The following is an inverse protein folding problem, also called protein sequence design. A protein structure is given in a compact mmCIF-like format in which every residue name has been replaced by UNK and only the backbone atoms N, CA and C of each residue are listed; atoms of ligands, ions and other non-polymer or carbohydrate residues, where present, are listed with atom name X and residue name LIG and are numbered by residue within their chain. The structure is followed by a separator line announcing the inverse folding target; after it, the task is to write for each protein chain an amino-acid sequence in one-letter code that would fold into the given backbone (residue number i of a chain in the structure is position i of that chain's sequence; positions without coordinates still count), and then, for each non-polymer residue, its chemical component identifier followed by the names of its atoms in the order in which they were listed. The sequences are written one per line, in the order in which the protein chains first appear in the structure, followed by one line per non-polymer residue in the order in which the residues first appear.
data_IF_611429266028
#
_entry.id   IF_611429266028
#
_cell.length_a   1.000
_cell.length_b   1.000
_cell.length_c   1.000
_cell.angle_alpha   90.00
_cell.angle_beta   90.00
_cell.angle_gamma   90.00
#
_symmetry.space_group_name_H-M   'P 1'
#
loop_
_entity.id
_entity.type
_entity.pdbx_description
1 polymer ?
#
# COMPACT_ATOMS: atom_id res chain seq x y z
N UNK A 1 -9.77 2.26 -22.72
CA UNK A 1 -11.12 2.68 -22.46
C UNK A 1 -11.00 2.82 -21.36
N UNK A 2 -11.20 2.66 -19.54
CA UNK A 2 -11.84 3.23 -18.37
C UNK A 2 -10.37 4.18 -18.22
N UNK A 3 -9.30 3.69 -18.70
CA UNK A 3 -8.12 4.97 -18.47
C UNK A 3 -8.23 6.32 -19.18
N UNK A 4 -8.61 6.08 -20.78
CA UNK A 4 -8.61 6.98 -21.90
C UNK A 4 -10.12 8.19 -21.33
N UNK A 5 -10.93 7.15 -20.41
CA UNK A 5 -12.50 8.29 -20.19
C UNK A 5 -11.82 9.58 -18.79
N UNK A 6 -10.73 8.11 -18.32
CA UNK A 6 -10.42 9.22 -16.85
C UNK A 6 -9.29 10.32 -17.17
N UNK A 7 -8.23 9.89 -18.39
CA UNK A 7 -7.16 10.95 -18.74
C UNK A 7 -7.92 12.20 -19.14
N UNK A 8 -9.46 12.16 -20.10
CA UNK A 8 -9.46 13.06 -20.78
C UNK A 8 -10.02 14.34 -19.87
N UNK A 9 -10.82 14.30 -18.58
CA UNK A 9 -11.41 15.18 -18.15
C UNK A 9 -9.95 15.32 -16.74
N UNK A 10 -9.25 14.47 -16.36
CA UNK A 10 -8.21 14.49 -15.35
C UNK A 10 -6.67 13.94 -15.52
N UNK A 11 -6.02 15.04 -16.38
CA UNK A 11 -4.57 14.41 -17.48
C UNK A 11 -3.56 13.98 -16.40
N UNK A 12 -3.79 14.43 -14.74
CA UNK A 12 -3.07 13.57 -13.47
C UNK A 12 -3.78 12.33 -13.52
N UNK A 13 -4.87 12.39 -13.81
CA UNK A 13 -5.49 10.73 -13.25
C UNK A 13 -4.32 9.59 -13.09
N UNK A 14 -4.27 8.94 -11.69
CA UNK A 14 -3.52 7.52 -11.65
C UNK A 14 -4.11 6.20 -11.16
N UNK A 15 -3.63 5.30 -11.49
CA UNK A 15 -4.51 4.31 -11.02
C UNK A 15 -4.27 3.84 -9.91
N UNK A 16 -2.80 4.20 -9.14
CA UNK A 16 -2.38 4.17 -7.61
C UNK A 16 -3.21 4.98 -7.04
N UNK A 17 -3.91 5.79 -7.29
CA UNK A 17 -4.49 6.79 -6.87
C UNK A 17 -5.40 7.76 -7.46
N UNK A 18 -6.78 6.90 -7.10
CA UNK A 18 -7.58 7.87 -8.20
C UNK A 18 -7.88 9.36 -7.77
N UNK A 19 -7.84 9.53 -6.28
CA UNK A 19 -8.20 10.74 -5.38
C UNK A 19 -7.23 11.90 -6.32
N UNK A 20 -6.08 11.55 -7.03
CA UNK A 20 -5.04 12.89 -7.61
C UNK A 20 -5.38 13.46 -8.48
N UNK A 21 -5.17 14.72 -8.82
CA UNK A 21 -5.82 15.95 -9.49
C UNK A 21 -4.63 16.62 -9.59
N UNK A 22 -4.81 17.31 -10.93
CA UNK A 22 -3.49 18.17 -10.93
C UNK A 22 -3.78 19.52 -10.36
N UNK A 23 -2.44 20.46 -9.87
CA UNK A 23 -1.41 19.92 -10.33
C UNK A 23 -0.46 18.94 -9.04
N UNK A 24 0.05 17.81 -9.80
CA UNK A 24 0.68 17.01 -9.08
C UNK A 24 1.87 18.05 -8.27
N UNK A 25 2.19 17.42 -6.45
CA UNK A 25 3.11 17.69 -5.79
C UNK A 25 4.27 16.62 -6.03
N UNK A 26 5.33 17.84 -6.53
CA UNK A 26 6.52 16.80 -6.61
C UNK A 26 7.08 16.39 -5.50
N UNK A 27 7.77 15.02 -5.52
CA UNK A 27 8.51 14.65 -4.46
C UNK A 27 9.83 13.97 -5.02
N UNK A 28 10.61 14.79 -4.48
CA UNK A 28 11.99 14.02 -4.59
C UNK A 28 12.75 13.12 -4.71
N UNK A 29 11.82 11.75 -4.37
CA UNK A 29 11.97 10.57 -3.94
C UNK A 29 11.54 9.99 -5.32
N UNK A 30 11.14 10.78 -6.12
CA UNK A 30 10.14 10.55 -7.38
C UNK A 30 8.55 10.23 -7.06
N UNK A 31 7.49 10.31 -8.20
CA UNK A 31 6.30 10.04 -7.80
C UNK A 31 5.95 8.78 -8.38
N UNK A 32 5.16 7.65 -7.41
CA UNK A 32 4.66 6.67 -7.48
C UNK A 32 3.98 6.13 -8.55
N UNK A 33 3.63 7.26 -9.93
CA UNK A 33 2.61 7.32 -10.51
C UNK A 33 2.84 7.87 -11.91
N UNK A 34 4.27 8.49 -11.69
CA UNK A 34 5.00 8.96 -12.91
C UNK A 34 6.40 7.53 -13.69
N UNK A 35 5.47 7.26 -14.25
CA UNK A 35 6.61 6.04 -15.00
C UNK A 35 7.52 6.77 -15.54
N UNK A 36 7.71 8.06 -15.82
CA UNK A 36 8.80 9.17 -16.51
C UNK A 36 8.88 10.01 -16.01
N UNK A 37 9.81 9.29 -14.10
CA UNK A 37 9.88 10.88 -13.74
C UNK A 37 11.52 11.52 -14.10
N UNK A 38 11.01 12.55 -14.80
CA UNK A 38 12.00 13.47 -15.01
C UNK A 38 11.81 14.56 -15.03
N UNK A 39 11.81 15.21 -13.55
CA UNK A 39 12.24 16.36 -13.25
C UNK A 39 13.45 17.26 -14.42
N UNK A 40 12.98 18.21 -14.93
CA UNK A 40 14.44 18.58 -15.64
C UNK A 40 15.25 19.12 -14.80
N UNK A 41 16.87 18.39 -14.94
CA UNK A 41 17.73 19.32 -14.25
C UNK A 41 18.18 18.95 -12.83
N UNK A 42 17.09 18.02 -12.31
CA UNK A 42 16.91 17.55 -11.23
C UNK A 42 17.88 16.01 -11.10
N UNK A 43 18.84 15.48 -10.48
CA UNK A 43 19.25 14.37 -10.06
C UNK A 43 17.92 13.36 -9.53
N UNK A 44 17.89 12.32 -10.45
CA UNK A 44 17.29 10.94 -9.76
C UNK A 44 18.13 10.60 -8.48
N UNK A 45 17.61 10.83 -7.25
CA UNK A 45 17.74 10.63 -6.01
C UNK A 45 18.88 9.83 -6.03
N UNK A 46 17.77 8.33 -6.11
CA UNK A 46 18.23 6.82 -5.92
C UNK A 46 19.58 6.65 -6.62
N UNK A 47 19.45 7.29 -7.76
CA UNK A 47 20.87 7.20 -8.87
C UNK A 47 22.04 7.87 -8.50
N UNK A 48 22.36 8.62 -7.08
CA UNK A 48 23.33 9.52 -6.51
C UNK A 48 24.43 8.52 -6.18
N UNK A 49 25.22 9.04 -6.35
CA UNK A 49 27.16 8.04 -5.87
C UNK A 49 26.77 8.18 -4.42
N UNK A 50 26.13 9.17 -3.39
CA UNK A 50 26.30 9.02 -2.12
C UNK A 50 24.99 8.23 -1.51
N UNK A 51 23.85 8.70 -2.19
CA UNK A 51 22.92 7.77 -1.96
C UNK A 51 22.46 5.66 -1.97
N UNK A 52 23.63 5.75 -3.29
CA UNK A 52 24.09 3.93 -3.31
C UNK A 52 24.68 3.66 -2.51
N UNK A 53 26.17 4.64 -2.07
CA UNK A 53 27.09 4.09 -1.08
C UNK A 53 26.38 4.01 0.64
N UNK A 54 25.29 5.07 0.85
CA UNK A 54 24.41 4.38 1.95
C UNK A 54 24.00 3.43 2.45
N UNK A 55 23.28 3.26 1.26
CA UNK A 55 22.31 2.27 1.33
C UNK A 55 22.90 0.88 0.42
N UNK A 56 24.48 0.45 0.25
CA UNK A 56 25.06 -0.49 -0.28
C UNK A 56 24.55 -1.06 -1.60
N UNK A 57 23.92 -0.05 -2.23
CA UNK A 57 23.29 -0.79 -4.04
C UNK A 57 24.74 -0.10 -5.09
N UNK A 58 24.49 -1.49 -5.38
CA UNK A 58 24.92 -1.64 -6.57
C UNK A 58 25.26 -0.34 -7.66
N UNK A 59 26.65 0.02 -7.60
CA UNK A 59 27.31 1.49 -8.57
C UNK A 59 27.03 1.63 -9.61
N UNK A 60 26.77 0.51 -10.40
CA UNK A 60 26.54 0.43 -11.73
C UNK A 60 25.58 0.01 -12.22
N UNK A 61 24.23 -0.20 -11.71
CA UNK A 61 22.92 -0.61 -12.05
C UNK A 61 22.24 0.91 -11.73
N UNK A 62 21.92 1.37 -13.08
CA UNK A 62 20.91 2.41 -12.90
C UNK A 62 19.78 2.19 -12.09
N UNK A 63 19.05 3.17 -11.02
CA UNK A 63 17.88 2.69 -10.32
C UNK A 63 16.87 3.06 -11.43
N UNK A 64 15.98 2.71 -11.48
CA UNK A 64 14.56 2.96 -12.08
C UNK A 64 13.66 2.12 -11.46
N UNK A 65 12.26 3.21 -11.42
CA UNK A 65 10.97 3.20 -10.53
C UNK A 65 10.53 2.15 -11.29
N UNK A 66 10.43 1.64 -12.20
CA UNK A 66 9.70 0.34 -12.46
C UNK A 66 10.66 -0.46 -13.19
N UNK A 67 10.75 -1.53 -13.21
CA UNK A 67 11.76 -2.41 -13.85
C UNK A 67 11.06 -3.52 -14.63
N UNK A 68 10.79 -4.03 -15.58
CA UNK A 68 10.04 -5.42 -16.16
C UNK A 68 11.26 -5.60 -17.40
N UNK A 69 10.92 -7.39 -17.57
CA UNK A 69 10.29 -8.10 -17.08
C UNK A 69 11.12 -8.63 -15.32
N UNK A 70 10.44 -9.26 -14.45
CA UNK A 70 10.85 -9.29 -13.18
C UNK A 70 10.67 -10.72 -13.24
N UNK A 71 9.78 -11.23 -13.58
CA UNK A 71 9.48 -13.32 -13.98
C UNK A 71 9.47 -12.90 -15.24
N UNK A 72 10.36 -14.16 -15.81
CA UNK A 72 10.30 -14.75 -16.99
C UNK A 72 9.15 -16.34 -17.26
N UNK A 73 8.44 -16.59 -17.54
CA UNK A 73 7.56 -17.03 -18.05
C UNK A 73 7.99 -18.81 -18.58
N UNK A 74 7.17 -19.85 -18.32
CA UNK A 74 7.62 -20.66 -19.29
C UNK A 74 8.14 -21.06 -20.48
N UNK A 75 7.62 -19.36 -21.25
CA UNK A 75 7.12 -19.28 -22.91
C UNK A 75 8.62 -18.14 -23.29
N UNK A 76 9.53 -17.79 -22.43
CA UNK A 76 10.47 -17.18 -22.43
C UNK A 76 10.49 -15.47 -22.33
N UNK A 77 11.41 -14.73 -22.88
CA UNK A 77 11.64 -13.43 -22.14
C UNK A 77 10.53 -12.68 -22.59
N UNK A 78 9.21 -13.11 -23.68
CA UNK A 78 8.30 -12.65 -24.17
C UNK A 78 7.21 -13.00 -23.37
N UNK A 79 6.94 -13.80 -22.31
CA UNK A 79 6.24 -14.25 -21.50
C UNK A 79 6.65 -13.49 -19.96
N UNK A 80 6.08 -12.32 -20.10
CA UNK A 80 6.29 -11.38 -18.30
C UNK A 80 4.84 -12.41 -17.68
N UNK A 81 5.08 -13.47 -17.16
CA UNK A 81 4.28 -13.88 -16.31
C UNK A 81 5.16 -14.46 -14.82
N UNK A 82 3.90 -14.04 -14.15
CA UNK A 82 4.60 -15.03 -12.55
C UNK A 82 3.69 -16.16 -13.03
N UNK A 83 4.92 -16.94 -13.14
CA UNK A 83 3.87 -18.69 -13.33
C UNK A 83 3.79 -19.43 -11.96
N UNK A 84 3.69 -18.92 -10.26
CA UNK A 84 3.63 -19.39 -9.20
C UNK A 84 2.05 -19.51 -9.01
N UNK A 85 1.88 -20.55 -8.04
CA UNK A 85 0.65 -21.23 -7.70
C UNK A 85 -0.32 -19.75 -7.09
N UNK A 86 -1.41 -19.84 -7.76
CA UNK A 86 -2.31 -19.15 -6.82
C UNK A 86 -2.29 -18.91 -5.62
N UNK A 87 -1.91 -17.83 -4.76
CA UNK A 87 -1.26 -18.05 -3.07
C UNK A 87 -2.50 -18.04 -1.84
N UNK A 88 -3.62 -17.83 -2.58
CA UNK A 88 -4.72 -18.14 -1.70
C UNK A 88 -5.37 -19.83 -1.98
N UNK A 89 -5.02 -20.53 -2.86
CA UNK A 89 -5.50 -21.88 -2.44
C UNK A 89 -4.08 -22.73 -1.71
N UNK A 90 -2.72 -22.13 -1.50
CA UNK A 90 -1.94 -22.56 -0.40
C UNK A 90 -1.33 -22.17 0.37
N UNK A 91 -0.53 -20.94 -0.08
CA UNK A 91 0.15 -20.47 0.88
C UNK A 91 -0.09 -19.43 1.43
N UNK A 92 -1.20 -18.31 1.15
CA UNK A 92 -1.95 -17.61 2.07
C UNK A 92 -2.01 -18.36 3.46
N UNK A 93 -3.31 -19.10 3.42
CA UNK A 93 -3.48 -20.03 4.51
C UNK A 93 -2.44 -20.98 5.13
N UNK A 94 -1.73 -21.49 4.48
CA UNK A 94 -0.68 -21.74 5.05
C UNK A 94 0.16 -20.82 6.16
N UNK A 95 0.34 -20.21 5.67
CA UNK A 95 1.15 -18.68 6.60
C UNK A 95 0.16 -18.22 7.54
N UNK A 96 -1.12 -18.18 7.72
CA UNK A 96 -2.45 -17.41 8.52
C UNK A 96 -2.14 -19.12 9.64
N UNK A 97 -2.24 -19.78 9.34
CA UNK A 97 -2.45 -21.36 10.04
C UNK A 97 -0.94 -20.97 11.45
N UNK A 98 -0.05 -21.42 10.53
CA UNK A 98 1.05 -21.02 11.06
C UNK A 98 1.74 -20.24 11.85
N UNK A 99 1.33 -19.01 11.44
CA UNK A 99 1.40 -17.28 12.42
C UNK A 99 0.64 -17.21 12.95
N UNK A 100 -0.50 -16.98 12.66
CA UNK A 100 -1.69 -16.31 13.19
C UNK A 100 -1.87 -15.56 13.24
N UNK A 101 -1.46 -14.72 12.74
CA UNK A 101 -1.38 -12.91 12.22
C UNK A 101 -0.85 -12.68 11.06
N UNK A 102 -1.66 -12.51 10.76
CA UNK A 102 -1.46 -11.70 9.15
C UNK A 102 -2.10 -10.55 8.86
N UNK A 103 -1.58 -9.78 8.27
CA UNK A 103 -2.08 -8.37 8.02
C UNK A 103 -2.63 -8.24 5.95
N UNK A 104 -3.62 -8.16 6.00
CA UNK A 104 -3.82 -7.94 4.26
C UNK A 104 -4.64 -6.65 4.38
N UNK A 105 -4.43 -5.34 3.76
CA UNK A 105 -4.39 -4.02 3.64
C UNK A 105 -4.75 -3.83 2.19
N UNK A 106 -5.78 -2.38 1.92
CA UNK A 106 -5.78 -1.91 0.90
C UNK A 106 -6.42 -0.58 1.14
N UNK A 107 -5.23 0.27 -0.01
CA UNK A 107 -6.29 1.18 0.24
C UNK A 107 -7.62 1.46 -0.40
N UNK A 108 -8.18 2.35 -0.17
CA UNK A 108 -10.24 2.48 -1.10
C UNK A 108 -10.05 3.57 -2.33
N UNK A 109 -9.07 3.97 -2.61
CA UNK A 109 -8.38 4.55 -4.36
C UNK A 109 -7.83 3.86 -5.10
N UNK A 110 -7.24 2.94 -4.71
CA UNK A 110 -6.51 2.01 -5.43
C UNK A 110 -7.58 1.51 -6.51
N UNK A 111 -6.80 1.57 -6.97
CA UNK A 111 -7.24 1.05 -8.60
C UNK A 111 -6.38 -0.05 -9.54
N UNK A 112 -5.58 -0.11 -9.33
CA UNK A 112 -4.31 -1.15 -9.60
C UNK A 112 -4.70 -2.71 -9.09
N UNK A 113 -5.05 -2.56 -7.71
CA UNK A 113 -5.43 -3.33 -6.77
C UNK A 113 -6.41 -2.92 -5.71
N UNK A 114 -7.58 -3.59 -6.74
CA UNK A 114 -9.08 -3.25 -6.19
C UNK A 114 -9.66 -4.11 -4.45
N UNK A 115 -9.50 -2.80 -3.32
CA UNK A 115 -9.99 -3.20 -2.11
C UNK A 115 -11.30 -4.35 -2.07
N UNK A 116 -12.16 -4.60 -3.41
CA UNK A 116 -13.11 -5.33 -3.32
C UNK A 116 -12.49 -6.95 -3.96
N UNK A 117 -11.58 -6.69 -4.94
CA UNK A 117 -10.99 -7.64 -5.35
C UNK A 117 -10.34 -8.52 -4.45
N UNK A 118 -9.76 -8.33 -3.70
CA UNK A 118 -8.95 -8.28 -2.46
C UNK A 118 -9.88 -9.04 -1.53
N UNK A 119 -10.75 -8.19 -1.04
CA UNK A 119 -11.79 -8.94 -0.44
C UNK A 119 -12.38 -10.36 -0.52
N UNK A 120 -13.04 -10.25 -2.05
CA UNK A 120 -13.31 -11.53 -3.21
C UNK A 120 -12.70 -12.58 -3.05
N UNK A 121 -11.03 -12.26 -3.45
CA UNK A 121 -10.36 -13.01 -2.14
C UNK A 121 -10.17 -13.97 -1.71
N UNK A 122 -10.43 -13.37 -0.52
CA UNK A 122 -10.28 -13.99 0.82
C UNK A 122 -11.70 -14.79 0.78
N UNK A 123 -12.66 -14.08 0.48
CA UNK A 123 -14.04 -14.55 0.35
C UNK A 123 -13.31 -16.30 0.09
N UNK A 124 -13.28 -16.03 -1.28
CA UNK A 124 -12.61 -17.66 -1.94
C UNK A 124 -11.58 -18.59 -1.47
N UNK A 125 -10.51 -17.87 0.00
CA UNK A 125 -9.96 -18.87 0.25
C UNK A 125 -10.77 -19.44 1.78
N UNK A 126 -9.70 -21.18 1.61
CA UNK A 126 -10.16 -21.61 2.84
C UNK A 126 -9.02 -21.63 3.72
N UNK A 127 -9.03 -21.00 5.08
CA UNK A 127 -8.08 -21.64 6.35
C UNK A 127 -8.73 -21.74 7.42
N UNK A 128 -8.32 -22.69 8.12
CA UNK A 128 -8.50 -23.35 9.54
C UNK A 128 -9.94 -23.87 9.42
N UNK A 129 -10.01 -24.74 7.99
CA UNK A 129 -11.24 -25.37 7.94
C UNK A 129 -12.34 -24.48 7.27
N UNK A 130 -12.46 -23.22 7.69
CA UNK A 130 -13.82 -22.42 6.79
C UNK A 130 -13.25 -21.67 5.24
N UNK A 131 -14.61 -21.53 4.72
CA UNK A 131 -13.95 -20.90 3.58
C UNK A 131 -14.57 -19.56 4.36
N UNK A 132 -13.68 -18.40 3.51
CA UNK A 132 -13.68 -17.21 3.81
C UNK A 132 -14.38 -16.55 5.03
N UNK A 133 -14.50 -15.08 5.16
CA UNK A 133 -14.67 -14.39 6.67
C UNK A 133 -16.38 -15.18 6.65
N UNK A 134 -16.56 -15.14 8.14
CA UNK A 134 -17.99 -15.91 8.65
C UNK A 134 -18.47 -14.65 8.69
N UNK A 135 -18.34 -13.42 9.24
CA UNK A 135 -19.06 -12.04 9.49
C UNK A 135 -18.25 -11.25 8.40
N UNK A 136 -19.05 -9.80 7.81
CA UNK A 136 -19.09 -8.79 7.30
C UNK A 136 -17.95 -7.88 8.12
N UNK A 137 -16.60 -7.62 7.05
CA UNK A 137 -16.25 -6.56 8.16
C UNK A 137 -16.55 -5.09 8.14
N UNK A 138 -16.85 -4.57 9.19
CA UNK A 138 -17.60 -3.63 9.75
C UNK A 138 -16.92 -2.81 11.05
N UNK A 139 -15.93 -3.19 11.47
CA UNK A 139 -15.20 -2.20 12.26
C UNK A 139 -14.08 -1.22 12.22
N UNK A 140 -14.29 0.01 12.41
CA UNK A 140 -13.92 1.26 12.06
C UNK A 140 -12.59 1.12 12.77
N UNK A 141 -11.71 1.67 11.61
CA UNK A 141 -10.07 1.94 12.35
C UNK A 141 -10.30 3.42 12.49
N UNK A 142 -10.01 3.63 14.03
CA UNK A 142 -10.00 4.65 14.49
C UNK A 142 -8.39 5.39 14.94
N UNK A 143 -8.25 6.66 14.04
CA UNK A 143 -6.97 7.03 13.99
C UNK A 143 -6.53 8.28 15.37
N UNK A 144 -6.20 8.22 16.35
CA UNK A 144 -6.61 9.48 17.18
C UNK A 144 -4.56 10.35 17.24
N UNK A 145 -4.82 11.57 17.76
CA UNK A 145 -3.75 12.22 17.67
C UNK A 145 -2.61 11.34 18.85
N UNK A 146 -2.61 10.90 19.86
CA UNK A 146 -1.90 10.02 20.71
C UNK A 146 -1.18 8.83 20.42
N UNK A 147 -1.55 8.26 19.14
CA UNK A 147 -1.05 7.69 18.58
C UNK A 147 0.17 7.86 17.41
N UNK A 148 0.70 8.63 17.71
CA UNK A 148 1.94 9.36 17.19
C UNK A 148 2.92 9.79 17.85
N UNK A 149 3.91 9.04 18.29
CA UNK A 149 5.22 9.45 19.12
C UNK A 149 5.70 11.00 18.73
N UNK A 150 4.99 11.45 18.07
CA UNK A 150 5.20 13.38 17.61
C UNK A 150 4.43 14.28 18.24
N UNK A 151 3.65 13.78 19.71
CA UNK A 151 2.71 14.40 20.60
C UNK A 151 3.30 15.76 20.90
N UNK A 152 4.66 15.64 21.44
CA UNK A 152 5.78 16.49 21.60
C UNK A 152 5.97 17.49 21.34
N UNK A 153 6.41 17.03 20.46
CA UNK A 153 6.57 17.81 19.04
C UNK A 153 5.54 18.95 18.67
N UNK A 154 4.41 18.52 18.40
CA UNK A 154 2.97 18.96 17.61
C UNK A 154 1.79 19.81 18.90
N UNK A 155 2.49 19.39 20.07
CA UNK A 155 1.71 20.00 21.39
C UNK A 155 1.82 21.75 21.94
N UNK A 156 2.59 22.22 21.00
CA UNK A 156 3.59 23.62 21.29
C UNK A 156 2.61 24.28 20.66
N UNK A 157 1.51 24.21 19.72
CA UNK A 157 0.86 25.17 19.43
C UNK A 157 -0.56 25.22 18.61
N UNK A 158 -1.26 24.10 18.98
CA UNK A 158 -2.34 23.95 19.13
C UNK A 158 -2.84 23.25 17.43
N UNK A 159 -1.84 23.48 16.32
CA UNK A 159 -1.75 23.09 15.17
C UNK A 159 -1.97 21.79 14.79
N UNK A 160 -1.93 21.05 16.00
CA UNK A 160 -1.56 19.77 15.71
C UNK A 160 -2.77 19.02 15.09
N UNK A 161 -4.01 19.34 14.92
CA UNK A 161 -5.70 18.84 14.60
C UNK A 161 -5.74 18.97 12.97
N UNK A 162 -5.45 20.07 12.61
CA UNK A 162 -5.80 20.62 11.45
C UNK A 162 -5.34 20.03 9.87
N UNK A 163 -4.23 19.63 9.71
CA UNK A 163 -3.77 18.88 8.60
C UNK A 163 -3.29 17.16 8.79
N UNK A 164 -3.77 16.78 9.48
CA UNK A 164 -3.11 15.41 9.27
C UNK A 164 -4.84 14.62 9.76
N UNK A 165 -5.09 13.16 8.77
CA UNK A 165 -5.83 12.78 8.66
C UNK A 165 -6.24 12.00 10.03
N UNK A 166 -7.39 12.49 10.79
CA UNK A 166 -7.49 11.77 11.97
C UNK A 166 -9.03 10.92 11.91
N UNK A 167 -9.62 10.33 13.24
CA UNK A 167 -10.95 10.04 13.09
C UNK A 167 -10.96 8.68 12.49
N UNK A 168 -12.50 8.53 11.92
CA UNK A 168 -12.62 6.58 11.25
C UNK A 168 -11.61 6.95 9.64
N UNK A 169 -10.78 6.38 9.96
CA UNK A 169 -10.02 6.42 8.76
C UNK A 169 -9.76 5.15 8.44
N UNK A 170 -10.71 4.11 8.46
CA UNK A 170 -10.75 2.79 7.59
C UNK A 170 -11.80 1.64 8.38
N UNK A 171 -11.94 0.73 7.62
CA UNK A 171 -12.61 -0.74 8.31
C UNK A 171 -11.61 -1.73 8.61
N UNK A 172 -11.90 -2.53 9.54
CA UNK A 172 -11.20 -3.53 9.72
C UNK A 172 -11.69 -4.87 10.13
N UNK A 173 -11.08 -5.92 9.96
CA UNK A 173 -12.07 -7.17 10.30
C UNK A 173 -10.95 -8.38 10.30
N UNK A 174 -10.61 -9.32 11.65
CA UNK A 174 -9.88 -9.80 12.58
C UNK A 174 -10.94 -11.10 12.41
N UNK A 175 -10.37 -11.94 12.02
CA UNK A 175 -10.84 -13.55 12.09
C UNK A 175 -9.76 -14.47 12.04
N UNK A 176 -9.57 -15.66 13.05
CA UNK A 176 -8.69 -16.84 12.71
C UNK A 176 -7.17 -16.61 11.95
N UNK A 177 -6.72 -15.28 12.75
CA UNK A 177 -5.34 -15.00 12.65
C UNK A 177 -5.09 -14.68 11.09
N UNK A 178 -6.06 -13.91 10.73
CA UNK A 178 -6.40 -13.18 9.37
C UNK A 178 -7.28 -11.92 10.21
N UNK A 179 -6.17 -10.19 9.64
CA UNK A 179 -6.49 -9.16 9.87
C UNK A 179 -6.77 -8.56 8.40
N UNK A 180 -8.29 -8.11 8.21
CA UNK A 180 -8.15 -7.42 6.72
C UNK A 180 -8.46 -6.02 6.80
N UNK A 181 -7.84 -4.62 6.10
CA UNK A 181 -7.77 -3.40 6.88
C UNK A 181 -8.26 -3.10 5.07
N UNK A 182 -8.98 -1.82 5.33
CA UNK A 182 -9.10 -0.85 4.37
C UNK A 182 -8.73 0.62 4.65
N UNK A 183 -8.41 0.82 3.92
CA UNK A 183 -7.59 2.67 4.53
C UNK A 183 -8.47 3.31 3.67
N UNK A 184 -9.22 4.18 4.17
CA UNK A 184 -9.76 4.90 3.45
C UNK A 184 -8.74 6.65 3.28
N UNK A 185 -9.15 7.11 2.03
CA UNK A 185 -8.15 8.25 1.39
C UNK A 185 -6.90 7.66 1.23
N UNK A 186 -6.64 6.67 0.88
CA UNK A 186 -5.15 5.89 0.71
C UNK A 186 -5.57 5.06 -0.70
N UNK A 187 -4.74 4.88 -1.86
CA UNK A 187 -4.42 4.48 -2.97
C UNK A 187 -3.11 3.07 -2.70
N UNK A 188 -2.64 2.83 -3.49
CA UNK A 188 -1.63 1.74 -3.44
C UNK A 188 -0.94 1.92 -2.67
N UNK A 189 0.04 3.02 -2.41
CA UNK A 189 0.91 3.51 -1.32
C UNK A 189 0.76 3.87 -0.21
N UNK A 190 0.11 3.09 0.48
CA UNK A 190 -0.76 3.47 1.88
C UNK A 190 0.19 4.09 2.78
N UNK A 191 1.62 3.60 2.91
CA UNK A 191 2.50 4.65 3.95
C UNK A 191 2.57 6.03 3.59
N UNK A 192 2.57 6.47 1.75
CA UNK A 192 2.65 7.57 1.70
C UNK A 192 1.30 8.43 1.94
N UNK A 193 0.29 8.21 1.54
CA UNK A 193 -1.08 8.82 1.82
C UNK A 193 -1.64 8.75 2.84
N UNK A 194 -1.27 7.46 3.88
CA UNK A 194 -2.53 7.44 5.00
C UNK A 194 -0.86 7.29 6.30
N UNK A 195 0.25 7.96 6.58
CA UNK A 195 0.57 7.01 7.38
C UNK A 195 0.25 6.57 8.64
N UNK A 196 -0.25 7.50 9.10
CA UNK A 196 -0.77 6.81 10.45
C UNK A 196 -1.20 5.58 10.62
N UNK A 197 -2.51 5.38 9.67
CA UNK A 197 -3.36 3.79 9.29
C UNK A 197 -2.00 2.98 8.83
N UNK A 198 -0.93 2.45 8.63
CA UNK A 198 0.30 2.24 7.66
C UNK A 198 0.96 1.99 9.21
N UNK A 199 1.65 3.07 10.20
CA UNK A 199 1.87 2.75 10.96
C UNK A 199 1.36 1.92 11.85
N UNK A 200 0.19 2.03 12.50
CA UNK A 200 -0.80 1.01 13.07
C UNK A 200 -0.81 -0.50 12.48
N UNK A 201 -0.85 -0.58 11.28
CA UNK A 201 -0.65 -2.08 10.74
C UNK A 201 0.70 -2.63 10.93
N UNK A 202 1.59 -1.47 11.33
CA UNK A 202 2.74 -2.13 11.79
C UNK A 202 3.06 -2.86 13.11
N UNK A 203 2.44 -1.95 14.07
CA UNK A 203 2.15 -1.86 15.19
C UNK A 203 1.30 -3.27 15.73
N UNK A 204 0.27 -3.68 14.78
CA UNK A 204 -0.57 -4.68 14.83
C UNK A 204 0.55 -5.67 14.65
N UNK A 205 0.93 -5.72 13.52
CA UNK A 205 1.96 -7.08 13.26
C UNK A 205 2.76 -7.21 14.14
N UNK A 206 3.67 -6.23 14.37
CA UNK A 206 4.38 -6.47 15.76
C UNK A 206 4.12 -7.14 16.92
N UNK A 207 2.87 -6.55 16.93
CA UNK A 207 1.62 -7.36 18.39
C UNK A 207 1.94 -6.36 19.26
N UNK A 208 2.08 -4.85 19.30
CA UNK A 208 2.10 -3.52 20.15
C UNK A 208 0.90 -3.56 20.85
N UNK A 209 -0.31 -3.67 19.80
CA UNK A 209 -1.62 -3.54 19.68
C UNK A 209 -2.36 -4.93 19.38
N UNK A 210 -3.76 -5.27 19.59
CA UNK A 210 -4.34 -6.32 19.73
C UNK A 210 -5.04 -5.81 18.74
N UNK A 211 -5.61 -4.42 18.39
CA UNK A 211 -6.55 -4.25 17.07
C UNK A 211 -6.02 -2.88 16.46
N UNK A 212 -6.38 -2.78 15.13
CA UNK A 212 -6.66 -1.77 14.44
C UNK A 212 -6.85 -0.17 14.68
#
# INVERSE_FOLDING_TARGET
MVYEAAYAPNPCFNVYEIGLQCPLLGDVLGFPTDLIYSYAGVPVYFNRTDVKKAMHAPMDIPWSECKGPVFIGEGGPEDEGDSSANPIQKVLPQVIEATNRVLVANGDLDLEILTNGTLLSIQNMTWHGKLGFQSKPTTPITIKLPDLMYEEIFDVNDFTGFDNPKGTMGIQHYERGLMWAETFLSGHMEPQFQPRSSYRHLQWLLGHIEML
#
